data_IF_644953726866
#
_entry.id   IF_644953726866
#
_cell.length_a   1.000
_cell.length_b   1.000
_cell.length_c   1.000
_cell.angle_alpha   90.00
_cell.angle_beta   90.00
_cell.angle_gamma   90.00
#
_symmetry.space_group_name_H-M   'P 1'
#
loop_
_entity.id
_entity.type
_entity.pdbx_description
1 polymer ?
#
# COMPACT_ATOMS: atom_id res chain seq x y z
N UNK A 1 14.30 0.22 -14.09
CA UNK A 1 12.99 0.77 -12.57
C UNK A 1 13.81 1.48 -11.79
N UNK A 2 12.38 2.50 -11.20
CA UNK A 2 13.04 3.19 -10.17
C UNK A 2 12.20 3.21 -8.77
N UNK A 3 12.71 3.33 -7.63
CA UNK A 3 11.96 3.82 -7.01
C UNK A 3 11.15 5.09 -6.34
N UNK A 4 9.61 5.12 -5.83
CA UNK A 4 9.26 6.09 -5.37
C UNK A 4 8.53 6.38 -4.18
N UNK A 5 9.21 7.23 -3.52
CA UNK A 5 9.02 8.04 -2.07
C UNK A 5 6.78 8.34 -1.90
N UNK A 6 6.67 8.22 -0.75
CA UNK A 6 5.59 8.43 -0.29
C UNK A 6 4.85 9.91 -0.79
N UNK A 7 5.67 10.91 -0.83
CA UNK A 7 5.44 12.10 -0.80
C UNK A 7 5.00 12.58 -2.55
N UNK A 8 6.26 11.44 -3.75
CA UNK A 8 5.97 11.57 -4.41
C UNK A 8 4.74 11.23 -5.54
N UNK A 9 3.97 9.76 -4.63
CA UNK A 9 3.23 9.24 -4.65
C UNK A 9 1.74 9.72 -4.35
N UNK A 10 2.17 10.40 -3.37
CA UNK A 10 0.82 11.86 -2.92
C UNK A 10 0.76 12.74 -3.89
N UNK A 11 1.59 13.39 -4.24
CA UNK A 11 1.60 14.22 -5.43
C UNK A 11 0.81 13.47 -6.75
N UNK A 12 0.93 12.21 -6.98
CA UNK A 12 0.71 12.03 -8.22
C UNK A 12 -1.04 11.85 -7.85
N UNK A 13 -1.03 10.84 -6.73
CA UNK A 13 -2.34 10.63 -6.34
C UNK A 13 -3.91 11.57 -6.08
N UNK A 14 -3.39 12.98 -5.49
CA UNK A 14 -3.85 13.92 -5.26
C UNK A 14 -3.52 15.57 -5.97
N UNK A 15 -4.39 16.35 -5.85
CA UNK A 15 -4.41 17.75 -6.64
C UNK A 15 -4.30 18.44 -5.27
N UNK A 16 -3.13 18.50 -4.67
CA UNK A 16 -3.14 19.09 -3.69
C UNK A 16 -2.17 20.47 -3.35
N UNK A 17 -0.90 19.97 -4.41
CA UNK A 17 -0.02 20.90 -4.79
C UNK A 17 0.49 21.17 -6.23
N UNK A 18 -0.29 21.86 -7.05
CA UNK A 18 0.06 21.65 -8.91
C UNK A 18 1.46 21.53 -9.25
N UNK A 19 2.35 22.38 -8.80
CA UNK A 19 3.69 22.41 -9.53
C UNK A 19 3.85 20.90 -9.43
N UNK A 20 4.34 20.49 -7.94
CA UNK A 20 5.52 18.80 -7.91
C UNK A 20 3.62 17.75 -8.77
N UNK A 21 2.56 18.34 -8.70
CA UNK A 21 1.83 17.13 -8.75
C UNK A 21 2.12 16.99 -10.36
N UNK A 22 2.17 18.42 -11.44
CA UNK A 22 2.54 18.22 -12.52
C UNK A 22 3.88 17.61 -12.82
N UNK A 23 4.72 17.20 -11.97
CA UNK A 23 6.25 16.75 -11.85
C UNK A 23 5.92 15.23 -11.80
N UNK A 24 5.20 14.82 -10.62
CA UNK A 24 4.87 13.93 -10.37
C UNK A 24 4.09 13.05 -11.78
N UNK A 25 2.81 13.26 -12.26
CA UNK A 25 2.50 12.92 -13.62
C UNK A 25 3.17 12.71 -14.31
N UNK A 26 3.87 13.74 -14.90
CA UNK A 26 5.10 13.34 -15.86
C UNK A 26 5.83 12.51 -16.05
N UNK A 27 6.58 12.28 -14.47
CA UNK A 27 7.19 10.89 -13.62
C UNK A 27 6.79 9.65 -14.21
N UNK A 28 5.18 9.58 -13.38
CA UNK A 28 4.78 8.29 -13.87
C UNK A 28 4.33 8.69 -15.07
N UNK A 29 4.19 8.79 -16.05
CA UNK A 29 3.70 8.88 -17.51
C UNK A 29 4.67 8.80 -18.42
N UNK A 30 5.92 8.85 -18.00
CA UNK A 30 7.25 8.52 -18.44
C UNK A 30 7.28 7.00 -18.39
N UNK A 31 6.86 6.00 -17.61
CA UNK A 31 6.88 5.00 -16.71
C UNK A 31 6.59 3.91 -18.09
N UNK A 32 7.20 2.75 -17.91
CA UNK A 32 6.63 1.92 -19.21
C UNK A 32 6.90 0.39 -18.21
N UNK A 33 6.19 -0.77 -18.93
CA UNK A 33 6.52 -2.08 -17.75
C UNK A 33 8.16 -2.33 -18.12
N UNK A 34 8.63 -2.30 -18.73
CA UNK A 34 10.55 -2.06 -18.54
C UNK A 34 11.03 -1.26 -17.80
N UNK A 35 10.57 0.03 -17.53
CA UNK A 35 11.06 0.66 -16.51
C UNK A 35 9.96 1.21 -15.72
N UNK A 36 9.33 0.30 -14.83
CA UNK A 36 8.13 0.97 -13.83
C UNK A 36 8.61 1.87 -12.89
N UNK A 37 7.79 2.29 -11.94
CA UNK A 37 8.03 2.53 -10.86
C UNK A 37 7.45 1.53 -9.23
N UNK A 38 8.45 1.57 -9.17
CA UNK A 38 8.89 0.87 -7.80
C UNK A 38 7.65 1.52 -6.51
N UNK A 39 6.60 0.72 -5.59
CA UNK A 39 6.19 1.10 -4.71
C UNK A 39 6.51 0.25 -3.73
N UNK A 40 7.09 0.00 -2.63
CA UNK A 40 7.33 -0.31 -1.23
C UNK A 40 6.65 -0.75 -0.73
N UNK A 41 6.38 -1.36 0.22
CA UNK A 41 5.62 -2.02 1.26
C UNK A 41 5.67 -0.80 2.63
N UNK A 42 6.50 -0.11 2.72
CA UNK A 42 7.06 1.11 3.58
C UNK A 42 5.90 2.05 2.87
N UNK A 43 6.25 2.85 1.67
CA UNK A 43 5.63 3.70 0.73
C UNK A 43 4.08 3.73 1.10
N UNK A 44 3.59 2.34 0.70
CA UNK A 44 2.28 1.66 1.20
C UNK A 44 1.27 1.95 2.20
N UNK A 45 2.07 1.75 3.44
CA UNK A 45 1.62 1.73 4.75
C UNK A 45 1.90 3.40 5.17
N UNK A 46 2.63 3.96 4.99
CA UNK A 46 2.56 5.80 4.84
C UNK A 46 1.62 6.40 3.99
N UNK A 47 1.24 5.77 3.10
CA UNK A 47 0.10 6.36 1.80
C UNK A 47 -1.65 6.27 2.80
N UNK A 48 -1.34 5.20 3.04
CA UNK A 48 -2.24 4.81 3.63
C UNK A 48 -2.66 5.39 4.86
N UNK A 49 -1.25 5.62 5.77
CA UNK A 49 -1.81 6.08 7.11
C UNK A 49 -2.16 7.56 7.08
N UNK A 50 -1.45 8.66 5.63
CA UNK A 50 -1.87 9.70 5.39
C UNK A 50 -3.23 10.08 4.86
N UNK A 51 -3.78 9.31 3.86
CA UNK A 51 -5.06 9.44 3.57
C UNK A 51 -5.70 8.99 4.63
N UNK A 52 -6.06 7.91 5.79
CA UNK A 52 -6.79 7.39 6.63
C UNK A 52 -6.95 8.40 7.83
N UNK A 53 -5.68 8.98 8.05
CA UNK A 53 -5.72 9.84 9.26
C UNK A 53 -5.48 10.98 9.39
N UNK A 54 -4.77 11.78 8.00
CA UNK A 54 -4.16 13.08 8.04
C UNK A 54 -5.48 14.20 6.88
N UNK A 55 -5.89 12.92 5.96
CA UNK A 55 -7.10 13.77 4.93
C UNK A 55 -8.10 12.86 5.10
N UNK A 56 -8.95 11.85 5.85
CA UNK A 56 -10.40 11.70 6.72
C UNK A 56 -10.44 10.83 5.42
N UNK A 57 -9.62 10.19 4.30
CA UNK A 57 -10.18 9.31 3.09
C UNK A 57 -11.03 8.30 3.97
N UNK A 58 -11.85 7.28 3.67
CA UNK A 58 -12.21 6.04 3.86
C UNK A 58 -11.92 5.17 3.23
N UNK A 59 -11.48 3.82 4.34
CA UNK A 59 -10.80 2.77 4.09
C UNK A 59 -11.12 2.32 2.43
N UNK A 60 -12.34 1.89 2.54
CA UNK A 60 -13.00 1.44 0.97
C UNK A 60 -12.04 2.48 -0.47
N UNK A 61 -12.42 3.66 -0.08
CA UNK A 61 -11.13 4.66 -1.29
C UNK A 61 -9.98 4.23 -1.44
N UNK A 62 -9.16 4.49 -0.06
CA UNK A 62 -7.76 3.66 -0.40
C UNK A 62 -7.57 2.75 -1.01
N UNK A 63 -8.69 1.41 -0.45
CA UNK A 63 -8.59 0.17 -0.94
C UNK A 63 -8.68 0.38 -2.70
N UNK A 64 -9.33 0.97 -2.94
CA UNK A 64 -10.05 1.25 -4.36
C UNK A 64 -8.45 1.89 -5.40
N UNK A 65 -8.26 2.53 -4.63
CA UNK A 65 -6.85 3.50 -5.13
C UNK A 65 -5.59 2.57 -5.27
N UNK A 66 -5.18 1.63 -4.06
CA UNK A 66 -4.16 0.89 -4.09
C UNK A 66 -4.85 -0.44 -5.69
N UNK A 67 -5.94 -0.47 -4.78
CA UNK A 67 -6.11 -1.92 -6.33
C UNK A 67 -6.30 -1.49 -7.64
N UNK A 68 -6.33 -0.48 -7.99
CA UNK A 68 -5.66 0.56 -9.46
C UNK A 68 -4.39 0.21 -9.67
N UNK A 69 -3.42 0.99 -8.70
CA UNK A 69 -2.16 0.44 -8.58
C UNK A 69 -1.67 -0.37 -9.18
N UNK A 70 -2.09 -1.60 -8.31
CA UNK A 70 -1.81 -3.00 -8.30
C UNK A 70 -1.89 -3.71 -9.78
N UNK A 71 -2.95 -2.96 -10.48
CA UNK A 71 -3.21 -3.57 -12.05
C UNK A 71 -2.37 -2.67 -13.06
N UNK A 72 -1.71 -1.75 -12.82
CA UNK A 72 -0.79 -1.15 -14.03
C UNK A 72 0.60 -1.89 -14.24
N UNK A 73 0.70 -2.32 -15.66
CA UNK A 73 2.26 -2.61 -15.32
C UNK A 73 3.31 -1.84 -15.66
N UNK A 74 2.97 -0.09 -15.40
CA UNK A 74 3.93 0.92 -15.08
C UNK A 74 4.53 1.02 -13.60
N UNK A 75 3.66 0.08 -12.87
CA UNK A 75 3.98 0.39 -11.46
C UNK A 75 4.02 -1.31 -10.83
N UNK A 76 5.09 -1.25 -10.35
CA UNK A 76 4.90 -2.46 -9.47
C UNK A 76 4.99 -2.00 -8.02
N UNK A 77 4.04 -2.63 -7.41
CA UNK A 77 3.77 -3.01 -5.81
C UNK A 77 4.22 -3.95 -5.53
N UNK A 78 4.92 -3.60 -3.86
CA UNK A 78 5.59 -4.46 -3.43
C UNK A 78 4.03 -5.48 -2.78
N UNK A 79 4.08 -6.50 -3.09
CA UNK A 79 3.13 -7.54 -2.18
C UNK A 79 1.70 -6.91 -3.44
N UNK A 80 1.66 -7.53 -5.09
CA UNK A 80 0.56 -6.51 -5.13
C UNK A 80 -0.43 -7.81 -5.72
N UNK A 81 -0.21 -9.27 -5.80
CA UNK A 81 -0.88 -10.53 -5.53
C UNK A 81 -1.58 -10.35 -4.54
N UNK A 82 -0.87 -10.33 -3.07
CA UNK A 82 -1.89 -10.58 -2.06
C UNK A 82 -2.52 -9.26 -1.95
N UNK A 83 -1.96 -7.97 -1.81
CA UNK A 83 -2.66 -7.03 -2.27
C UNK A 83 -4.39 -6.99 -3.43
N UNK A 84 -3.94 -7.78 -4.28
CA UNK A 84 -5.06 -7.84 -5.41
C UNK A 84 -6.27 -8.45 -4.71
N UNK A 85 -5.74 -10.09 -3.78
CA UNK A 85 -6.47 -10.89 -3.50
C UNK A 85 -7.28 -10.59 -1.90
N UNK A 86 -6.19 -9.52 -1.28
CA UNK A 86 -7.34 -8.68 -0.14
C UNK A 86 -8.15 -8.30 -0.39
N UNK A 87 -7.90 -6.74 -1.50
CA UNK A 87 -9.09 -5.90 -1.97
C UNK A 87 -10.28 -6.59 -2.55
N UNK A 88 -9.99 -8.20 -2.93
CA UNK A 88 -11.18 -9.12 -3.86
C UNK A 88 -12.02 -9.29 -2.87
N UNK A 89 -11.45 -9.67 -1.52
CA UNK A 89 -12.56 -10.44 -0.63
C UNK A 89 -13.00 -9.43 0.41
N UNK A 90 -14.37 -9.07 -0.49
CA UNK A 90 -15.43 -8.30 0.40
C UNK A 90 -16.10 -8.62 1.72
N UNK A 91 -15.27 -9.85 2.05
CA UNK A 91 -15.57 -10.44 3.41
C UNK A 91 -14.96 -9.67 4.72
N UNK A 92 -13.57 -9.22 4.13
CA UNK A 92 -12.47 -8.88 5.04
C UNK A 92 -12.48 -7.49 5.09
N UNK A 93 -12.11 -6.72 6.37
CA UNK A 93 -12.14 -5.61 6.82
C UNK A 93 -11.02 -4.51 5.61
N UNK A 94 -11.26 -4.15 4.52
CA UNK A 94 -10.40 -3.56 3.98
C UNK A 94 -9.55 -2.30 4.92
N UNK A 95 -9.42 -2.12 6.32
CA UNK A 95 -9.03 -1.23 7.31
C UNK A 95 -7.93 -1.88 8.06
N UNK A 96 -7.10 -3.01 7.44
CA UNK A 96 -5.89 -3.34 8.15
C UNK A 96 -4.85 -3.53 6.89
N UNK A 97 -4.97 -3.37 5.84
CA UNK A 97 -4.28 -3.45 4.77
C UNK A 97 -2.63 -3.20 5.10
N UNK A 98 -2.13 -1.93 6.36
CA UNK A 98 -1.12 -2.04 6.70
C UNK A 98 -0.46 -2.89 7.84
N UNK A 99 -1.26 -3.74 8.45
CA UNK A 99 -0.73 -4.63 9.43
C UNK A 99 -0.57 -6.11 8.06
N UNK A 100 -1.50 -5.78 6.97
CA UNK A 100 -1.35 -7.10 6.37
C UNK A 100 0.50 -6.62 5.49
N UNK A 101 0.26 -5.53 5.20
CA UNK A 101 1.76 -5.54 4.53
C UNK A 101 2.99 -5.70 5.93
N UNK A 102 2.85 -5.41 6.91
CA UNK A 102 3.65 -6.19 8.23
C UNK A 102 4.28 -7.87 7.98
N UNK A 103 2.69 -8.52 7.72
CA UNK A 103 3.28 -10.18 8.06
C UNK A 103 3.85 -10.13 6.26
N UNK A 104 3.28 -9.70 5.23
CA UNK A 104 3.90 -10.32 4.16
C UNK A 104 5.55 -9.89 3.88
N UNK A 105 5.37 -8.69 4.57
CA UNK A 105 7.27 -8.36 4.32
C UNK A 105 8.08 -9.91 5.69
N UNK A 106 7.17 -9.89 6.51
CA UNK A 106 7.94 -10.49 7.47
C UNK A 106 7.99 -12.28 6.86
N UNK A 107 6.61 -12.22 6.38
CA UNK A 107 6.72 -14.24 5.52
C UNK A 107 7.28 -13.96 4.59
N UNK A 108 7.86 -12.71 3.83
CA UNK A 108 9.12 -13.07 2.53
C UNK A 108 10.29 -13.09 3.20
N UNK A 109 10.76 -12.08 4.39
CA UNK A 109 12.31 -12.53 5.42
C UNK A 109 11.84 -13.53 5.54
N UNK A 110 10.80 -14.85 5.82
CA UNK A 110 10.97 -16.11 6.04
C UNK A 110 10.83 -16.06 7.62
N UNK A 111 9.77 -14.91 8.04
CA UNK A 111 9.34 -15.57 9.16
C UNK A 111 8.03 -15.72 9.49
N UNK A 112 8.47 -17.34 10.40
CA UNK A 112 7.01 -18.29 10.56
C UNK A 112 6.06 -17.58 10.85
N UNK A 113 6.02 -16.39 11.63
CA UNK A 113 5.35 -15.76 12.76
C UNK A 113 5.61 -14.26 12.90
N UNK A 114 4.70 -13.55 12.84
CA UNK A 114 4.79 -11.98 13.09
C UNK A 114 4.06 -11.63 14.56
N UNK A 115 4.89 -10.83 15.38
CA UNK A 115 4.16 -10.42 16.72
C UNK A 115 3.84 -9.37 17.07
N UNK A 116 2.62 -9.01 17.98
CA UNK A 116 1.64 -7.89 17.97
C UNK A 116 1.53 -7.78 19.35
N UNK A 117 0.99 -6.20 20.06
CA UNK A 117 0.30 -5.98 21.41
C UNK A 117 -1.16 -5.78 20.94
N UNK A 118 -1.50 -5.10 19.40
CA UNK A 118 -2.48 -5.14 18.87
C UNK A 118 -3.59 -6.19 18.64
N UNK A 119 -4.44 -6.30 20.22
CA UNK A 119 -5.12 -7.77 20.24
C UNK A 119 -6.25 -7.66 18.79
N UNK A 120 -6.47 -6.44 18.29
CA UNK A 120 -7.35 -6.72 17.14
C UNK A 120 -6.96 -7.27 15.66
N UNK A 121 -5.43 -6.52 15.97
CA UNK A 121 -4.38 -7.20 14.78
C UNK A 121 -4.71 -9.23 14.68
N UNK A 122 -4.25 -8.90 15.51
CA UNK A 122 -3.47 -10.49 16.39
C UNK A 122 -4.78 -11.66 15.95
N UNK A 123 -6.08 -10.59 16.21
CA UNK A 123 -7.82 -11.69 15.85
C UNK A 123 -7.69 -11.56 14.30
N UNK A 124 -7.78 -10.83 13.53
CA UNK A 124 -8.14 -10.69 12.04
C UNK A 124 -6.88 -10.41 10.95
N UNK A 125 -5.74 -10.82 11.69
CA UNK A 125 -4.88 -11.02 9.76
C UNK A 125 -4.58 -12.07 10.46
N UNK A 126 -4.37 -12.80 9.75
CA UNK A 126 -3.40 -14.09 9.31
C UNK A 126 -2.06 -14.03 9.45
N UNK A 127 -1.19 -14.73 10.36
CA UNK A 127 -0.08 -14.49 10.59
C UNK A 127 0.58 -13.66 11.45
N UNK A 128 -0.24 -12.95 12.20
CA UNK A 128 -0.34 -12.08 13.24
C UNK A 128 -0.79 -13.02 14.79
N UNK A 129 0.16 -13.01 15.73
CA UNK A 129 -0.07 -13.57 17.20
C UNK A 129 0.31 -12.15 17.95
N UNK A 130 -0.57 -12.46 19.54
CA UNK A 130 -0.63 -11.38 20.11
C UNK A 130 0.79 -12.30 21.35
N UNK A 131 1.49 -10.74 21.43
CA UNK A 131 2.81 -11.15 22.27
C UNK A 131 1.72 -10.34 23.78
N UNK A 132 1.04 -11.73 24.82
CA UNK A 132 0.86 -11.27 25.82
C UNK A 132 1.48 -12.48 27.07
#
# INVERSE_FOLDING_TARGET
>A
MIGIDTNILLRFLLDDEPTQGAMARQLMSERTADDPAYVSAVVLAETIWLLSRRLGYAKSEIATVLGLLAQTDEIIVEHADELKLLIADASRPIADIADYLVVWAAANAGCAKTFTFDRKAARKIPGMELLA
#
